data_IF_185290633337
#
_entry.id   IF_185290633337
#
_cell.length_a   1.000
_cell.length_b   1.000
_cell.length_c   1.000
_cell.angle_alpha   90.00
_cell.angle_beta   90.00
_cell.angle_gamma   90.00
#
_symmetry.space_group_name_H-M   'P 1'
#
loop_
_entity.id
_entity.type
_entity.pdbx_description
1 polymer ?
#
# COMPACT_ATOMS: atom_id res chain seq x y z
N UNK A 1 -2.27 16.21 16.68
CA UNK A 1 -2.16 16.46 15.03
C UNK A 1 -1.80 15.52 13.98
N UNK A 2 -2.53 14.29 13.52
CA UNK A 2 -1.35 13.00 12.95
C UNK A 2 -1.46 13.65 11.61
N UNK A 3 0.22 14.20 11.22
CA UNK A 3 0.30 14.69 10.07
C UNK A 3 -0.10 13.83 8.84
N UNK A 4 -0.59 14.33 8.19
CA UNK A 4 -0.78 13.72 6.84
C UNK A 4 0.54 12.82 6.40
N UNK A 5 0.79 11.50 6.32
CA UNK A 5 2.10 11.26 5.93
C UNK A 5 1.64 10.70 4.45
N UNK A 6 2.03 11.66 3.50
CA UNK A 6 2.15 11.38 2.05
C UNK A 6 3.01 9.73 1.74
N UNK A 7 2.22 8.57 1.70
CA UNK A 7 2.85 7.42 1.40
C UNK A 7 3.16 7.18 0.11
N UNK A 8 4.42 6.86 -0.84
CA UNK A 8 4.25 6.12 -2.24
C UNK A 8 3.46 5.11 -2.29
N UNK A 9 3.16 4.76 -3.60
CA UNK A 9 2.77 3.81 -4.04
C UNK A 9 3.52 2.94 -5.30
N UNK A 10 3.56 1.88 -4.97
CA UNK A 10 4.29 0.83 -6.17
C UNK A 10 3.69 1.32 -7.07
N UNK A 11 4.79 0.51 -8.42
CA UNK A 11 3.73 0.76 -9.89
C UNK A 11 2.80 0.03 -9.98
N UNK A 12 2.39 -1.61 -9.45
CA UNK A 12 1.75 -2.48 -9.56
C UNK A 12 0.70 -2.18 -8.43
N UNK A 13 0.40 -0.76 -7.45
CA UNK A 13 -0.61 -0.83 -6.61
C UNK A 13 -1.48 -1.06 -7.39
N UNK A 14 -2.06 -0.61 -7.75
CA UNK A 14 -3.83 -1.06 -8.70
C UNK A 14 -4.15 -2.76 -8.69
N UNK A 15 -2.99 -3.33 -9.48
CA UNK A 15 -2.85 -4.38 -9.62
C UNK A 15 -2.99 -5.28 -8.22
N UNK A 16 -2.21 -5.25 -7.31
CA UNK A 16 -2.16 -5.58 -6.16
C UNK A 16 -3.67 -5.23 -5.01
N UNK A 17 -4.18 -4.21 -5.10
CA UNK A 17 -5.74 -4.16 -4.77
C UNK A 17 -6.52 -4.78 -5.19
N UNK A 18 -6.50 -4.58 -6.97
CA UNK A 18 -7.44 -5.76 -7.62
C UNK A 18 -7.70 -6.96 -7.26
N UNK A 19 -6.32 -7.33 -6.80
CA UNK A 19 -5.99 -9.23 -6.69
C UNK A 19 -6.15 -9.18 -5.26
N UNK A 20 -7.23 -8.86 -4.48
CA UNK A 20 -6.96 -8.79 -2.84
C UNK A 20 -6.17 -8.27 -2.32
N UNK A 21 -4.97 -8.15 -2.45
CA UNK A 21 -3.68 -7.45 -1.37
C UNK A 21 -4.02 -6.64 -0.63
N UNK A 22 -3.82 -7.15 0.54
CA UNK A 22 -3.85 -6.21 2.01
C UNK A 22 -3.15 -5.26 1.83
N UNK A 23 -3.21 -4.13 1.41
CA UNK A 23 -1.86 -2.73 1.91
C UNK A 23 -1.71 -2.35 2.59
N UNK A 24 -0.86 -2.04 3.26
CA UNK A 24 0.02 -1.24 4.50
C UNK A 24 1.20 -0.16 3.92
N UNK A 25 1.18 0.44 4.98
CA UNK A 25 1.94 1.46 4.65
C UNK A 25 3.36 0.88 5.80
N UNK A 26 4.86 0.54 4.90
CA UNK A 26 5.92 -0.14 5.65
C UNK A 26 7.12 0.96 4.63
N UNK A 27 7.81 1.92 5.63
CA UNK A 27 8.90 2.36 5.18
C UNK A 27 8.31 3.65 4.50
N UNK A 28 7.37 3.78 4.33
CA UNK A 28 6.87 5.10 3.25
C UNK A 28 6.31 4.58 2.28
N UNK A 29 5.95 3.57 1.59
CA UNK A 29 5.58 2.70 0.99
C UNK A 29 4.18 2.06 0.99
N UNK A 30 3.06 2.22 0.12
CA UNK A 30 2.26 1.00 0.16
C UNK A 30 2.36 -0.21 -0.29
N UNK A 31 2.32 -1.20 0.48
CA UNK A 31 2.62 -2.86 -0.28
C UNK A 31 1.63 -3.26 0.44
N UNK A 32 1.76 -4.74 -0.46
CA UNK A 32 0.53 -5.48 0.13
C UNK A 32 1.59 -6.90 0.53
N UNK A 33 0.93 -7.08 1.79
CA UNK A 33 1.58 -8.32 2.94
C UNK A 33 0.65 -9.47 2.86
N UNK A 34 -0.18 -9.51 2.00
CA UNK A 34 -1.32 -10.73 2.29
C UNK A 34 -1.98 -10.80 0.57
N UNK A 35 -2.03 -11.39 -0.16
CA UNK A 35 -3.51 -11.59 -0.97
C UNK A 35 -4.47 -12.75 -0.47
N UNK A 36 -6.02 -12.42 -0.89
CA UNK A 36 -6.86 -13.39 -0.42
C UNK A 36 -7.22 -14.58 -1.87
#
# INVERSE_FOLDING_TARGET
>A
MRGDRHVNRTPLYAEHSAAGGRMVEFAGWEMPVQYT
#
